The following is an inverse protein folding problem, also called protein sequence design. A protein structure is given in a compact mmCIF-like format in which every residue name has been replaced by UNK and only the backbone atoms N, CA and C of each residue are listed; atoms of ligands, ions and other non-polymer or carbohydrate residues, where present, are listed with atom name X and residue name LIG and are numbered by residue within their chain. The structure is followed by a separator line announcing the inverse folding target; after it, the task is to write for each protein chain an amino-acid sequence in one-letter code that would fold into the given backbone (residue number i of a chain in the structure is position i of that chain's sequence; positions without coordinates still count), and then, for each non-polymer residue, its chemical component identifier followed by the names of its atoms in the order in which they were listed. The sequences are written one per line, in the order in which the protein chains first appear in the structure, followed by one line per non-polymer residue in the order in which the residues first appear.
data_IF_615877549239
#
_entry.id   IF_615877549239
#
_cell.length_a   1.000
_cell.length_b   1.000
_cell.length_c   1.000
_cell.angle_alpha   90.00
_cell.angle_beta   90.00
_cell.angle_gamma   90.00
#
_symmetry.space_group_name_H-M   'P 1'
#
loop_
_entity.id
_entity.type
_entity.pdbx_description
1 polymer ?
#
# COMPACT_ATOMS: atom_id res chain seq x y z
N UNK A 1 -11.62 -3.24 -20.95
CA UNK A 1 -11.72 -3.98 -20.04
C UNK A 1 -12.02 -3.42 -18.21
N UNK A 2 -13.75 -2.86 -17.69
CA UNK A 2 -13.27 -2.71 -16.95
C UNK A 2 -12.76 -3.80 -15.59
N UNK A 3 -12.17 -3.84 -14.51
CA UNK A 3 -11.44 -4.69 -13.49
C UNK A 3 -12.99 -4.97 -12.69
N UNK A 4 -13.54 -6.16 -12.61
CA UNK A 4 -14.05 -6.62 -11.36
C UNK A 4 -14.13 -6.44 -10.14
N UNK A 5 -15.01 -5.22 -9.76
CA UNK A 5 -15.32 -5.25 -8.56
C UNK A 5 -14.75 -3.44 -8.54
N UNK A 6 -14.32 -3.09 -9.20
CA UNK A 6 -13.85 -1.41 -9.43
C UNK A 6 -14.64 -1.02 -9.72
N UNK A 7 -15.81 0.01 -8.94
CA UNK A 7 -17.07 1.21 -9.20
C UNK A 7 -16.15 1.98 -10.04
N UNK A 8 -16.82 2.84 -11.37
CA UNK A 8 -16.08 3.30 -12.32
C UNK A 8 -16.59 5.12 -11.75
N UNK A 9 -15.31 5.92 -12.01
CA UNK A 9 -15.68 7.10 -11.65
C UNK A 9 -17.04 7.79 -12.32
N UNK A 10 -17.64 7.14 -13.07
CA UNK A 10 -18.89 8.15 -13.51
C UNK A 10 -20.35 7.51 -12.73
N UNK A 11 -20.27 6.30 -12.22
CA UNK A 11 -21.42 5.72 -11.09
C UNK A 11 -20.81 6.64 -9.84
N UNK A 12 -19.56 6.78 -9.56
CA UNK A 12 -18.95 7.50 -8.41
C UNK A 12 -19.97 8.79 -8.55
N UNK A 13 -19.61 9.53 -9.03
CA UNK A 13 -20.36 10.64 -9.53
C UNK A 13 -22.11 10.82 -9.55
N UNK A 14 -22.22 9.78 -10.12
CA UNK A 14 -24.40 9.75 -10.12
C UNK A 14 -24.71 9.61 -8.46
N UNK A 15 -24.23 8.37 -7.80
CA UNK A 15 -23.99 8.08 -6.05
C UNK A 15 -24.02 9.53 -5.42
N UNK A 16 -23.02 10.55 -5.85
CA UNK A 16 -23.38 12.22 -4.89
C UNK A 16 -24.13 12.62 -5.65
N UNK A 17 -24.10 12.91 -6.84
CA UNK A 17 -25.92 13.31 -7.71
C UNK A 17 -27.21 13.18 -6.82
N UNK A 18 -27.10 11.75 -6.49
CA UNK A 18 -28.47 11.24 -6.27
C UNK A 18 -28.77 11.66 -4.89
N UNK A 19 -27.15 11.26 -4.07
CA UNK A 19 -27.22 12.28 -2.28
C UNK A 19 -27.24 13.22 -2.22
N UNK A 20 -26.80 14.09 -2.96
CA UNK A 20 -27.41 15.74 -3.51
C UNK A 20 -29.07 16.22 -3.82
N UNK A 21 -29.27 15.19 -4.36
CA UNK A 21 -30.47 15.04 -4.49
C UNK A 21 -31.79 14.35 -3.24
N UNK A 22 -31.47 14.44 -2.47
CA UNK A 22 -32.19 13.85 -1.14
C UNK A 22 -32.41 12.57 -1.13
N UNK A 23 -32.02 11.60 -2.29
CA UNK A 23 -32.22 10.33 -2.04
C UNK A 23 -31.43 9.66 -0.46
N UNK A 24 -31.89 8.62 -0.21
CA UNK A 24 -31.69 7.61 1.16
C UNK A 24 -30.27 6.70 0.29
N UNK A 25 -29.78 6.27 1.10
CA UNK A 25 -28.89 5.23 0.84
C UNK A 25 -28.72 4.26 -0.09
N UNK A 26 -29.72 3.21 0.71
CA UNK A 26 -30.95 2.59 0.23
C UNK A 26 -31.01 2.25 -1.51
N UNK A 27 -32.17 3.52 -1.35
CA UNK A 27 -32.72 3.94 -2.70
C UNK A 27 -31.32 3.62 -3.77
N UNK A 28 -30.67 4.71 -3.33
CA UNK A 28 -28.90 4.57 -4.59
C UNK A 28 -28.31 3.49 -4.96
N UNK A 29 -28.39 2.80 -3.34
CA UNK A 29 -27.72 1.26 -3.67
C UNK A 29 -28.55 0.02 -4.55
N UNK A 30 -29.85 0.23 -4.52
CA UNK A 30 -30.65 -0.51 -5.18
C UNK A 30 -30.62 0.09 -6.67
N UNK A 31 -30.64 1.17 -6.79
CA UNK A 31 -31.14 1.97 -8.32
C UNK A 31 -29.79 1.50 -9.17
N UNK A 32 -28.29 1.74 -8.69
CA UNK A 32 -27.37 1.63 -9.22
C UNK A 32 -26.53 -0.05 -8.97
N UNK A 33 -27.29 -0.81 -8.25
CA UNK A 33 -26.76 -2.34 -8.34
C UNK A 33 -25.74 -2.02 -7.46
N UNK A 34 -25.14 -1.30 -6.74
CA UNK A 34 -24.19 -0.70 -5.56
C UNK A 34 -24.20 -1.30 -4.31
N UNK A 35 -23.16 -1.97 -3.34
CA UNK A 35 -23.55 -2.18 -2.54
C UNK A 35 -23.56 -1.38 -1.09
N UNK A 36 -24.81 -0.82 -0.16
CA UNK A 36 -25.06 -0.11 0.42
C UNK A 36 -23.95 0.89 1.11
N UNK A 37 -22.98 -0.09 1.43
CA UNK A 37 -21.45 0.29 2.47
C UNK A 37 -20.55 0.94 1.08
N UNK A 38 -20.78 0.83 0.26
CA UNK A 38 -20.18 1.24 -0.80
C UNK A 38 -20.61 2.76 -0.74
N UNK A 39 -21.87 2.87 -1.34
CA UNK A 39 -22.74 4.44 -1.15
C UNK A 39 -22.20 4.63 0.24
N UNK A 40 -22.51 4.51 0.95
CA UNK A 40 -21.82 4.78 2.45
C UNK A 40 -20.98 5.79 2.53
N UNK A 41 -19.86 4.91 2.24
CA UNK A 41 -18.11 4.87 1.86
C UNK A 41 -17.95 6.67 0.89
N UNK A 42 -18.88 6.74 -0.20
CA UNK A 42 -18.80 7.34 -0.94
C UNK A 42 -19.41 8.81 0.03
N UNK A 43 -20.30 8.94 0.12
CA UNK A 43 -21.01 9.76 0.71
C UNK A 43 -20.42 10.38 1.79
N UNK A 44 -19.78 9.56 3.02
CA UNK A 44 -19.08 9.83 3.42
C UNK A 44 -17.59 10.72 3.08
N UNK A 45 -16.73 10.51 2.21
CA UNK A 45 -15.90 10.82 1.60
C UNK A 45 -16.45 12.02 1.44
N UNK A 46 -17.29 12.05 0.44
CA UNK A 46 -17.87 13.66 0.01
C UNK A 46 -17.66 14.54 1.08
N UNK A 47 -18.84 14.19 2.30
CA UNK A 47 -18.80 15.24 3.10
C UNK A 47 -17.42 15.56 3.90
N UNK A 48 -16.64 14.57 4.05
CA UNK A 48 -15.08 15.11 4.74
C UNK A 48 -14.67 16.17 3.85
N UNK A 49 -14.65 15.53 2.58
CA UNK A 49 -13.83 16.57 1.60
C UNK A 49 -14.45 18.06 2.01
N UNK A 50 -16.11 18.32 1.52
CA UNK A 50 -16.85 19.45 1.99
C UNK A 50 -16.21 20.13 3.14
N UNK A 51 -15.62 19.50 4.44
CA UNK A 51 -15.34 20.07 5.58
C UNK A 51 -14.25 20.55 5.43
N UNK A 52 -13.64 19.45 4.58
CA UNK A 52 -12.08 20.23 4.49
C UNK A 52 -12.09 21.43 3.36
N UNK A 53 -12.64 21.65 2.73
CA UNK A 53 -12.56 22.55 1.71
C UNK A 53 -13.43 24.08 2.73
N UNK A 54 -14.13 23.96 3.48
CA UNK A 54 -14.99 25.23 4.60
C UNK A 54 -13.64 25.44 5.82
N UNK A 55 -12.99 24.59 5.45
CA UNK A 55 -11.73 24.37 6.89
C UNK A 55 -10.49 25.04 6.48
N UNK A 56 -10.21 24.83 5.28
CA UNK A 56 -9.05 25.16 4.09
C UNK A 56 -8.97 26.71 4.27
N UNK A 57 -8.07 27.87 4.57
CA UNK A 57 -7.44 29.01 4.30
C UNK A 57 -6.77 29.57 3.23
N UNK A 58 -5.72 28.38 3.05
CA UNK A 58 -4.73 28.49 1.99
C UNK A 58 -5.53 27.37 0.35
N UNK A 59 -4.71 28.35 -0.43
CA UNK A 59 -5.01 28.42 -1.99
C UNK A 59 -4.20 26.64 -2.16
N UNK A 60 -3.39 26.42 -1.58
CA UNK A 60 -2.90 24.37 -2.10
C UNK A 60 -3.74 23.18 -1.09
N UNK A 61 -4.15 24.19 0.00
CA UNK A 61 -5.25 23.33 0.62
C UNK A 61 -6.47 23.04 0.18
N UNK A 62 -7.11 23.98 -0.46
CA UNK A 62 -8.23 23.98 -1.13
C UNK A 62 -8.29 23.07 -2.39
N UNK A 63 -6.40 23.70 -2.99
CA UNK A 63 -6.36 22.28 -4.59
C UNK A 63 -6.33 21.25 -4.00
N UNK A 64 -5.93 20.62 -3.07
CA UNK A 64 -5.62 19.14 -2.62
C UNK A 64 -7.05 18.79 -2.05
N UNK A 65 -7.81 19.36 -1.46
CA UNK A 65 -9.27 18.56 -0.99
C UNK A 65 -10.35 18.61 -2.15
N UNK A 66 -10.45 19.73 -3.04
CA UNK A 66 -11.01 19.49 -4.49
C UNK A 66 -10.44 18.38 -5.01
N UNK A 67 -9.04 18.24 -5.82
CA UNK A 67 -8.24 16.52 -5.77
C UNK A 67 -8.75 16.00 -5.03
N UNK A 68 -8.84 15.73 -3.83
CA UNK A 68 -9.35 14.35 -3.44
C UNK A 68 -10.94 13.98 -3.13
N UNK A 69 -12.08 15.19 -3.77
CA UNK A 69 -13.14 15.07 -3.69
C UNK A 69 -13.15 14.91 -4.96
N UNK A 70 -12.81 15.31 -6.10
CA UNK A 70 -12.75 14.77 -7.76
C UNK A 70 -11.67 13.78 -8.37
N UNK A 71 -10.58 13.50 -7.81
CA UNK A 71 -10.05 12.79 -8.83
C UNK A 71 -9.77 11.32 -8.07
N UNK A 72 -9.21 10.84 -7.26
CA UNK A 72 -8.77 9.56 -7.14
C UNK A 72 -9.63 8.96 -5.41
N UNK A 73 -9.86 7.33 -6.31
CA UNK A 73 -10.15 6.46 -5.00
C UNK A 73 -8.81 5.61 -4.97
N UNK A 74 -7.93 6.40 -4.06
CA UNK A 74 -6.72 5.75 -3.63
C UNK A 74 -6.86 4.59 -2.68
N UNK A 75 -6.22 3.12 -2.62
CA UNK A 75 -6.57 2.58 -1.50
C UNK A 75 -5.48 2.82 -0.39
N UNK A 76 -6.13 2.99 0.72
CA UNK A 76 -5.04 3.49 2.16
C UNK A 76 -4.55 2.50 2.24
N UNK A 77 -3.60 2.14 1.64
CA UNK A 77 -1.81 1.23 2.04
C UNK A 77 -1.09 2.18 3.58
N UNK A 78 -1.50 3.01 4.11
CA UNK A 78 -0.88 3.64 5.21
C UNK A 78 -0.61 2.33 6.40
N UNK A 79 -1.62 1.82 6.51
CA UNK A 79 -1.25 0.78 7.54
C UNK A 79 -0.47 -1.04 7.28
N UNK A 80 0.12 -0.86 6.00
CA UNK A 80 0.81 -2.45 5.67
C UNK A 80 1.72 -2.05 5.89
N UNK A 81 2.14 -3.18 6.52
CA UNK A 81 3.38 -3.28 7.21
C UNK A 81 3.89 -4.84 6.82
N UNK A 82 5.46 -4.89 6.48
CA UNK A 82 6.11 -5.85 5.96
C UNK A 82 5.54 -6.66 7.20
N UNK A 83 5.16 -8.14 7.08
CA UNK A 83 4.53 -8.84 7.61
C UNK A 83 5.91 -10.41 8.03
N UNK A 84 6.68 -10.41 7.31
CA UNK A 84 7.76 -11.11 6.93
C UNK A 84 8.99 -10.97 6.86
N UNK A 85 9.78 -9.45 6.65
CA UNK A 85 10.61 -9.25 6.88
C UNK A 85 11.04 -8.04 8.22
N UNK A 86 10.70 -8.66 9.43
CA UNK A 86 11.07 -8.16 10.74
C UNK A 86 12.63 -7.63 10.79
N UNK A 87 12.28 -6.71 11.89
CA UNK A 87 13.73 -5.88 12.30
C UNK A 87 15.26 -7.15 12.73
N UNK A 88 14.82 -7.96 13.19
CA UNK A 88 15.67 -9.37 13.87
C UNK A 88 16.00 -9.93 12.03
N UNK A 89 15.14 -10.04 11.18
CA UNK A 89 15.85 -10.50 10.39
C UNK A 89 16.28 -9.24 9.46
N UNK A 90 15.89 -8.40 9.24
CA UNK A 90 17.15 -7.18 8.55
C UNK A 90 18.46 -7.03 9.43
N UNK A 91 18.43 -7.02 10.89
CA UNK A 91 19.78 -7.08 11.69
C UNK A 91 20.12 -7.93 11.22
N UNK A 92 19.84 -9.58 11.09
CA UNK A 92 20.41 -10.78 11.14
C UNK A 92 21.32 -10.68 9.47
N UNK A 93 20.73 -10.26 8.51
CA UNK A 93 20.87 -10.00 7.16
C UNK A 93 22.26 -9.05 6.88
N UNK A 94 22.06 -8.14 8.29
CA UNK A 94 23.12 -6.95 7.89
C UNK A 94 24.63 -7.62 8.36
N UNK A 95 24.14 -8.34 9.69
CA UNK A 95 25.18 -9.09 10.24
C UNK A 95 26.49 -10.10 8.93
N UNK A 96 25.53 -11.06 8.13
CA UNK A 96 25.90 -11.84 7.43
C UNK A 96 26.51 -11.17 6.18
N UNK A 97 26.10 -9.64 6.00
CA UNK A 97 26.72 -9.23 5.21
C UNK A 97 27.98 -8.21 5.37
N UNK A 98 28.37 -7.94 6.46
CA UNK A 98 29.66 -7.42 7.09
C UNK A 98 30.52 -8.64 7.26
N UNK A 99 30.09 -9.79 7.79
CA UNK A 99 30.92 -11.19 7.90
C UNK A 99 31.47 -11.07 6.16
N UNK A 100 30.63 -11.46 5.05
CA UNK A 100 30.83 -11.53 3.64
C UNK A 100 31.90 -10.26 3.31
N UNK A 101 31.88 -9.06 3.80
CA UNK A 101 32.46 -7.79 3.46
C UNK A 101 33.98 -7.96 3.64
N UNK A 102 34.22 -8.91 5.07
CA UNK A 102 35.33 -8.88 5.82
C UNK A 102 36.10 -10.31 4.76
N UNK A 103 35.31 -11.09 4.91
CA UNK A 103 35.72 -12.73 3.42
C UNK A 103 35.78 -11.89 2.16
N UNK A 104 35.21 -10.89 2.17
CA UNK A 104 35.82 -10.31 0.32
C UNK A 104 37.36 -9.76 0.34
N UNK A 105 36.93 -8.94 1.88
CA UNK A 105 38.76 -8.19 1.46
C UNK A 105 39.90 -9.10 1.56
N UNK A 106 39.58 -10.07 2.27
CA UNK A 106 40.61 -11.05 2.71
C UNK A 106 41.09 -12.36 1.26
N UNK A 107 39.72 -12.58 0.92
CA UNK A 107 39.92 -13.57 -0.25
C UNK A 107 39.98 -12.96 -1.82
N UNK A 108 38.87 -11.68 -1.60
CA UNK A 108 39.46 -11.20 -3.39
C UNK A 108 37.96 -12.10 -3.49
N UNK A 109 37.59 -12.01 -4.66
CA UNK A 109 36.78 -12.93 -6.00
C UNK A 109 36.65 -14.55 -5.44
N UNK A 110 35.98 -15.32 -4.89
CA UNK A 110 36.34 -16.77 -4.56
C UNK A 110 34.83 -17.02 -4.63
N UNK A 111 34.98 -18.75 -4.70
CA UNK A 111 33.47 -19.43 -5.52
C UNK A 111 32.51 -19.83 -3.85
N UNK A 112 33.24 -19.40 -2.58
CA UNK A 112 32.32 -19.67 -1.43
C UNK A 112 31.50 -18.08 -1.18
N UNK A 113 31.26 -17.19 -2.06
CA UNK A 113 30.77 -16.04 -2.10
C UNK A 113 29.34 -16.18 -1.47
N UNK A 114 28.96 -15.38 -0.37
CA UNK A 114 27.61 -15.23 0.30
C UNK A 114 26.44 -15.08 -0.64
N UNK A 115 25.59 -15.75 -1.19
CA UNK A 115 24.53 -15.51 -2.44
C UNK A 115 22.93 -15.36 -1.41
N UNK A 116 22.62 -14.62 -2.29
CA UNK A 116 20.90 -14.78 -1.54
C UNK A 116 19.60 -15.80 -1.51
N UNK A 117 20.65 -16.47 -2.01
CA UNK A 117 19.63 -18.35 -1.67
C UNK A 117 20.51 -18.39 -0.38
N UNK A 118 22.35 -18.78 -0.51
CA UNK A 118 22.68 -19.60 1.13
C UNK A 118 21.61 -18.73 2.37
N UNK A 119 21.70 -17.10 1.90
CA UNK A 119 21.40 -16.41 3.05
C UNK A 119 19.60 -16.49 3.49
N UNK A 120 19.06 -17.15 2.70
CA UNK A 120 17.43 -17.59 2.97
C UNK A 120 17.72 -19.01 3.58
N UNK A 121 18.47 -19.84 2.95
CA UNK A 121 18.61 -20.98 3.75
C UNK A 121 19.01 -20.99 5.69
N UNK A 122 20.13 -20.05 5.46
CA UNK A 122 20.63 -19.55 7.34
C UNK A 122 18.92 -19.12 7.49
N UNK A 123 18.16 -18.15 6.88
CA UNK A 123 17.02 -18.03 7.85
C UNK A 123 16.18 -18.38 8.10
N UNK A 124 15.91 -19.51 6.64
CA UNK A 124 15.53 -20.75 7.54
C UNK A 124 15.28 -21.75 8.55
N UNK A 125 16.62 -22.03 8.52
CA UNK A 125 17.48 -22.94 9.84
C UNK A 125 17.18 -21.92 10.96
N UNK A 126 17.35 -20.79 10.72
CA UNK A 126 17.47 -19.94 12.05
C UNK A 126 15.49 -20.00 13.05
N UNK A 127 14.98 -20.31 11.67
CA UNK A 127 13.59 -20.54 11.91
C UNK A 127 12.53 -19.09 11.96
N UNK A 128 12.85 -17.99 10.57
CA UNK A 128 12.71 -17.38 10.50
C UNK A 128 11.47 -17.42 8.98
N UNK A 129 10.21 -17.41 9.44
CA UNK A 129 8.96 -17.12 7.93
C UNK A 129 9.01 -16.34 7.56
N UNK A 130 10.26 -16.64 6.40
CA UNK A 130 10.59 -15.53 4.72
C UNK A 130 10.57 -16.29 3.48
N UNK A 131 10.29 -15.59 2.74
CA UNK A 131 10.16 -16.14 1.65
C UNK A 131 11.38 -15.77 0.47
N UNK A 132 12.16 -16.63 -0.56
CA UNK A 132 13.22 -16.44 -1.26
C UNK A 132 13.06 -15.21 -1.90
N UNK A 133 12.00 -14.72 -2.58
CA UNK A 133 11.72 -13.26 -2.92
C UNK A 133 12.19 -12.10 -2.19
N UNK A 134 11.91 -12.14 -1.12
CA UNK A 134 11.47 -11.21 -0.03
C UNK A 134 13.36 -11.10 0.42
N UNK A 135 13.88 -12.05 0.60
CA UNK A 135 15.24 -11.88 0.95
C UNK A 135 16.07 -11.45 -0.45
N UNK A 136 16.16 -12.08 -1.71
CA UNK A 136 16.58 -11.69 -2.64
C UNK A 136 16.69 -10.45 -3.35
N UNK A 137 15.10 -9.58 -2.90
CA UNK A 137 15.00 -8.21 -2.84
C UNK A 137 15.98 -7.67 -1.83
N UNK A 138 16.14 -7.51 -0.48
CA UNK A 138 16.55 -6.89 0.30
C UNK A 138 18.08 -7.07 0.24
N UNK A 139 18.05 -8.62 0.25
CA UNK A 139 20.36 -8.53 0.02
C UNK A 139 20.55 -7.90 -1.40
N UNK A 140 19.82 -7.54 -2.35
CA UNK A 140 20.09 -6.47 -3.65
C UNK A 140 20.63 -5.23 -3.04
N UNK A 141 20.03 -4.91 -2.01
CA UNK A 141 19.93 -3.69 -1.66
C UNK A 141 21.37 -3.38 -0.44
N UNK A 142 21.86 -4.19 -0.04
CA UNK A 142 23.10 -4.32 1.04
C UNK A 142 24.20 -4.09 -0.03
N UNK A 143 24.26 -4.87 -0.93
CA UNK A 143 25.32 -5.00 -1.87
C UNK A 143 25.35 -3.48 -3.31
#
# INVERSE_FOLDING_TARGET
MEARGVISRMKHFEVISRYRQGESYRHIARELGINRKTVTSICSKYKEGLRALETSTHEKEVEKATEALVLTRSYDSSKRKNRTYTQEVERRMKELYQEELIKNKRLGTHKQALTAITVHEILIHEGHSIGYRTVAHYWRQFK
#
